data_IF_206612819848
#
_entry.id   IF_206612819848
#
_cell.length_a   1.000
_cell.length_b   1.000
_cell.length_c   1.000
_cell.angle_alpha   90.00
_cell.angle_beta   90.00
_cell.angle_gamma   90.00
#
_symmetry.space_group_name_H-M   'P 1'
#
loop_
_entity.id
_entity.type
_entity.pdbx_description
1 polymer ?
#
# COMPACT_ATOMS: atom_id res chain seq x y z
N UNK A 1 -16.01 20.82 32.05
CA UNK A 1 -15.86 19.68 31.97
C UNK A 1 -15.25 19.77 30.49
N UNK A 2 -13.63 19.87 30.50
CA UNK A 2 -13.31 20.26 29.40
C UNK A 2 -13.05 19.10 28.33
N UNK A 3 -13.29 18.56 27.72
CA UNK A 3 -13.05 17.90 26.49
C UNK A 3 -12.10 18.18 25.82
N UNK A 4 -10.36 18.02 26.52
CA UNK A 4 -9.50 17.99 25.54
C UNK A 4 -9.44 16.89 24.80
N UNK A 5 -10.01 17.39 23.37
CA UNK A 5 -9.58 16.98 22.20
C UNK A 5 -8.45 16.28 21.61
N UNK A 6 -8.29 14.86 21.83
CA UNK A 6 -6.69 14.02 22.17
C UNK A 6 -6.62 13.84 19.96
N UNK A 7 -5.49 15.03 19.91
CA UNK A 7 -4.97 15.22 18.64
C UNK A 7 -4.38 13.72 17.83
N UNK A 8 -5.30 13.44 16.98
CA UNK A 8 -4.94 12.35 16.80
C UNK A 8 -3.75 12.43 15.72
N UNK A 9 -2.58 11.25 16.42
CA UNK A 9 -1.55 11.40 15.93
C UNK A 9 -1.58 10.99 14.40
N UNK A 10 -0.76 11.79 13.88
CA UNK A 10 -0.52 11.84 11.84
C UNK A 10 1.04 11.22 12.04
N UNK A 11 1.34 10.37 11.25
CA UNK A 11 2.39 9.80 10.85
C UNK A 11 2.73 10.35 9.93
N UNK A 12 3.93 9.94 9.34
CA UNK A 12 4.30 10.66 7.10
C UNK A 12 5.55 10.95 7.31
N UNK A 13 5.47 11.72 5.91
CA UNK A 13 6.63 11.87 4.97
C UNK A 13 6.21 13.28 4.27
N UNK A 14 7.33 14.41 4.40
CA UNK A 14 7.52 15.47 3.77
C UNK A 14 8.40 15.56 2.84
N UNK A 15 8.32 15.75 1.68
CA UNK A 15 8.98 16.25 0.92
C UNK A 15 10.69 15.65 0.54
N UNK A 16 10.36 14.00 0.77
CA UNK A 16 11.08 12.96 0.91
C UNK A 16 11.90 13.15 -0.52
N UNK A 17 13.07 13.01 -0.97
CA UNK A 17 14.11 13.01 -1.71
C UNK A 17 15.11 11.42 -1.60
N UNK A 18 15.62 10.61 -2.11
CA UNK A 18 16.13 9.65 -2.02
C UNK A 18 16.51 9.03 -3.09
N UNK A 19 17.94 8.85 -3.20
CA UNK A 19 19.11 8.26 -4.27
C UNK A 19 19.75 7.07 -4.23
N UNK A 20 19.99 6.10 -4.96
CA UNK A 20 20.80 5.34 -4.63
C UNK A 20 22.17 5.29 -5.92
N UNK A 21 22.97 5.95 -5.71
CA UNK A 21 23.76 6.22 -6.83
C UNK A 21 23.44 7.47 -7.60
N UNK A 22 23.02 7.16 -8.42
CA UNK A 22 22.63 8.45 -9.96
C UNK A 22 21.03 8.32 -9.95
N UNK A 23 20.36 6.93 -9.24
CA UNK A 23 19.39 6.63 -9.77
C UNK A 23 18.21 7.40 -8.16
N UNK A 24 17.49 8.55 -8.71
CA UNK A 24 16.51 9.11 -8.23
C UNK A 24 15.42 7.93 -7.90
N UNK A 25 14.97 7.43 -6.96
CA UNK A 25 13.83 6.60 -6.28
C UNK A 25 13.13 7.38 -5.61
N UNK A 26 13.11 8.90 -5.15
CA UNK A 26 12.06 9.64 -4.54
C UNK A 26 12.81 10.95 -4.49
N UNK A 27 11.23 11.74 -5.17
CA UNK A 27 11.82 13.35 -5.32
C UNK A 27 10.69 13.99 -5.13
N UNK A 28 10.69 14.54 -4.43
CA UNK A 28 10.21 15.55 -3.82
C UNK A 28 8.57 14.74 -3.13
N UNK A 29 8.34 13.84 -2.24
CA UNK A 29 7.19 12.69 -2.15
C UNK A 29 6.80 13.32 -0.71
N UNK A 30 5.50 13.17 -0.74
CA UNK A 30 4.49 13.60 0.91
C UNK A 30 3.84 12.85 1.10
N UNK A 31 3.25 12.14 2.18
CA UNK A 31 2.74 11.24 2.75
C UNK A 31 1.91 11.43 3.99
N UNK A 32 0.72 11.54 4.17
CA UNK A 32 0.48 11.02 5.55
C UNK A 32 -0.49 10.14 5.53
N UNK A 33 -0.58 9.27 7.36
CA UNK A 33 -0.77 8.20 7.59
C UNK A 33 -1.67 8.64 8.93
N UNK A 34 -2.76 9.22 9.11
CA UNK A 34 -3.43 9.15 10.60
C UNK A 34 -3.60 8.08 11.53
N UNK A 35 -3.61 8.30 12.86
CA UNK A 35 -4.00 7.51 13.18
C UNK A 35 -5.67 6.54 13.02
N UNK A 36 -6.01 5.23 12.96
CA UNK A 36 -7.13 4.81 13.07
C UNK A 36 -7.51 4.85 11.35
N UNK A 37 -6.24 4.75 10.34
CA UNK A 37 -6.93 4.70 9.00
C UNK A 37 -5.90 4.29 8.35
N UNK A 38 -6.15 3.42 7.12
CA UNK A 38 -5.23 3.05 6.31
C UNK A 38 -4.69 3.90 4.90
N UNK A 39 -3.52 4.32 4.78
CA UNK A 39 -3.44 4.94 3.19
C UNK A 39 -2.09 3.82 2.35
N UNK A 40 -2.70 4.20 1.63
CA UNK A 40 -2.36 3.14 0.35
C UNK A 40 -1.17 3.46 -0.35
N UNK A 41 0.17 2.92 0.00
CA UNK A 41 0.67 3.45 -2.00
C UNK A 41 0.54 2.71 -2.72
N UNK A 42 -0.02 2.74 -4.28
CA UNK A 42 -0.08 2.31 -5.33
C UNK A 42 0.70 2.71 -6.53
N UNK A 43 1.33 2.04 -7.71
CA UNK A 43 2.06 2.28 -8.69
C UNK A 43 2.70 0.96 -9.01
N UNK A 44 3.72 1.23 -10.48
CA UNK A 44 3.81 0.31 -11.01
C UNK A 44 5.49 -0.21 -10.02
N UNK A 45 6.09 -1.19 -10.63
CA UNK A 45 7.34 -1.53 -10.40
C UNK A 45 8.33 -0.81 -10.61
N UNK A 46 9.01 -0.03 -9.40
CA UNK A 46 10.31 0.67 -9.47
C UNK A 46 9.64 2.17 -9.66
N UNK A 47 8.38 2.37 -9.03
CA UNK A 47 7.85 3.65 -8.37
C UNK A 47 8.49 4.39 -7.58
N UNK A 48 9.16 3.62 -6.59
CA UNK A 48 9.65 4.18 -5.17
C UNK A 48 9.07 3.61 -3.95
N UNK A 49 7.59 2.52 -4.11
CA UNK A 49 7.01 2.68 -3.21
C UNK A 49 7.36 1.83 -1.82
N UNK A 50 8.79 0.74 -2.22
CA UNK A 50 9.44 0.30 -1.17
C UNK A 50 10.33 1.53 -0.60
N UNK A 51 11.00 2.23 -1.17
CA UNK A 51 11.66 3.20 -0.71
C UNK A 51 10.96 4.03 0.61
N UNK A 52 10.13 4.10 0.00
CA UNK A 52 9.00 5.24 0.67
C UNK A 52 8.75 4.56 2.43
N UNK A 53 8.53 3.04 2.05
CA UNK A 53 8.04 2.35 2.72
C UNK A 53 9.55 2.34 4.13
N UNK A 54 10.44 2.00 3.19
CA UNK A 54 11.73 2.07 4.57
C UNK A 54 11.91 3.18 4.86
N UNK A 55 11.53 4.03 4.57
CA UNK A 55 12.18 5.72 5.22
C UNK A 55 10.57 5.51 5.73
N UNK A 56 9.48 5.63 6.01
CA UNK A 56 8.72 5.37 6.90
C UNK A 56 8.86 4.52 7.97
N UNK A 57 9.31 3.10 7.83
CA UNK A 57 9.55 2.20 9.03
C UNK A 57 10.78 2.73 9.90
N UNK A 58 11.54 3.63 9.39
CA UNK A 58 13.13 3.75 9.84
C UNK A 58 14.00 3.13 9.46
N UNK A 59 13.66 1.79 8.31
CA UNK A 59 14.79 1.27 8.06
C UNK A 59 15.72 1.79 7.34
N UNK A 60 15.24 3.49 6.56
CA UNK A 60 16.39 4.16 5.53
C UNK A 60 16.03 5.87 5.97
N UNK A 61 17.07 6.05 6.43
CA UNK A 61 16.71 7.71 6.04
C UNK A 61 16.98 8.75 4.75
N UNK A 62 15.86 9.55 4.51
CA UNK A 62 16.24 9.88 3.41
C UNK A 62 17.41 11.11 3.09
N UNK A 63 17.80 11.55 1.57
CA UNK A 63 18.83 12.06 1.59
C UNK A 63 18.43 13.95 1.90
N UNK A 64 16.92 13.84 1.44
CA UNK A 64 16.47 15.12 2.23
C UNK A 64 14.92 14.92 2.10
N UNK A 65 14.10 15.75 2.99
CA UNK A 65 12.97 15.62 3.64
C UNK A 65 12.73 15.21 5.02
N UNK A 66 12.15 15.26 5.60
CA UNK A 66 11.33 14.94 7.15
C UNK A 66 10.86 13.46 7.47
N UNK A 67 10.68 12.62 8.16
CA UNK A 67 10.10 11.58 8.03
C UNK A 67 9.66 11.70 9.74
N UNK A 68 8.05 12.13 9.79
CA UNK A 68 7.41 11.63 11.40
C UNK A 68 6.84 10.36 11.79
N UNK A 69 7.65 9.43 12.26
CA UNK A 69 6.97 8.17 12.72
C UNK A 69 7.05 8.16 14.28
N UNK A 70 6.53 7.55 14.82
CA UNK A 70 6.99 6.81 16.19
C UNK A 70 8.19 5.89 16.59
N UNK A 71 8.27 5.79 17.68
CA UNK A 71 9.52 4.92 17.73
C UNK A 71 10.00 3.84 17.23
N UNK A 72 10.98 3.20 16.99
CA UNK A 72 11.39 2.06 16.57
C UNK A 72 10.56 0.58 17.51
N UNK A 73 10.30 0.96 18.56
CA UNK A 73 9.68 0.07 19.44
C UNK A 73 8.17 0.02 18.90
N UNK A 74 7.74 0.91 18.74
CA UNK A 74 6.21 1.32 18.49
C UNK A 74 6.11 1.42 16.49
N UNK A 75 6.77 1.31 16.21
CA UNK A 75 6.46 0.87 14.46
C UNK A 75 6.73 -0.67 13.99
N UNK A 76 5.72 -0.97 13.91
CA UNK A 76 5.41 -2.57 12.71
C UNK A 76 6.33 -2.08 11.14
N UNK A 77 6.94 -3.07 10.92
CA UNK A 77 7.29 -3.41 9.22
C UNK A 77 7.36 -4.48 9.14
N UNK A 78 6.65 -4.72 8.00
CA UNK A 78 7.01 -5.99 6.78
C UNK A 78 7.01 -5.98 5.72
N UNK A 79 8.43 -6.14 5.55
CA UNK A 79 9.52 -5.69 3.98
C UNK A 79 8.83 -6.40 3.12
N UNK A 80 9.14 -6.84 1.92
CA UNK A 80 8.75 -7.05 0.28
C UNK A 80 9.14 -8.76 0.71
N UNK A 81 10.00 -9.00 1.04
CA UNK A 81 10.56 -10.43 1.62
C UNK A 81 10.28 -11.08 3.08
N UNK A 82 9.26 -10.53 3.39
CA UNK A 82 8.32 -11.21 4.15
C UNK A 82 8.86 -11.02 5.66
N UNK A 83 10.28 -11.07 5.65
CA UNK A 83 10.82 -10.81 6.98
C UNK A 83 10.78 -12.08 8.10
N UNK A 84 10.51 -13.40 7.67
CA UNK A 84 10.38 -14.39 8.31
C UNK A 84 10.74 -15.87 7.69
N UNK A 85 11.48 -16.25 9.22
CA UNK A 85 12.95 -17.17 9.20
C UNK A 85 12.06 -18.66 8.90
N UNK A 86 12.51 -19.03 7.93
CA UNK A 86 12.16 -20.32 7.22
C UNK A 86 11.88 -21.46 8.07
N UNK A 87 12.98 -21.54 8.84
CA UNK A 87 13.80 -22.78 9.87
C UNK A 87 13.10 -22.92 10.89
N UNK A 88 12.68 -21.60 11.45
CA UNK A 88 11.84 -21.58 12.83
C UNK A 88 10.31 -21.96 12.29
N UNK A 89 9.64 -22.39 13.39
CA UNK A 89 8.25 -22.88 13.52
C UNK A 89 7.56 -21.38 13.24
N UNK A 90 6.41 -21.44 13.01
CA UNK A 90 5.51 -20.14 13.28
C UNK A 90 5.50 -19.97 14.95
N UNK A 91 5.16 -20.82 15.68
CA UNK A 91 5.73 -20.24 17.30
C UNK A 91 6.48 -19.36 17.96
N UNK A 92 8.07 -20.04 17.12
CA UNK A 92 9.23 -19.35 17.79
C UNK A 92 9.34 -18.45 16.11
N UNK A 93 8.91 -17.94 15.36
CA UNK A 93 9.10 -16.51 14.54
C UNK A 93 8.74 -15.37 15.26
N UNK A 94 7.07 -15.88 15.90
CA UNK A 94 6.42 -14.88 16.57
C UNK A 94 7.06 -14.63 18.10
N UNK A 95 8.14 -15.65 18.95
CA UNK A 95 8.33 -15.55 20.21
C UNK A 95 9.87 -14.52 20.28
N UNK A 96 10.45 -14.78 18.46
CA UNK A 96 11.52 -14.50 18.18
C UNK A 96 11.60 -12.65 18.03
N UNK A 97 10.31 -12.47 17.28
CA UNK A 97 9.85 -10.79 16.89
C UNK A 97 9.32 -10.30 18.34
N UNK A 98 8.22 -11.06 19.24
CA UNK A 98 8.18 -10.27 20.27
C UNK A 98 9.12 -9.70 21.60
N UNK A 99 10.19 -11.22 21.46
CA UNK A 99 11.26 -10.63 22.15
C UNK A 99 12.17 -9.86 21.86
N UNK A 100 12.29 -9.50 20.03
CA UNK A 100 13.16 -7.94 19.43
C UNK A 100 11.95 -6.88 19.96
N UNK A 101 11.05 -6.89 20.24
CA UNK A 101 10.37 -5.87 21.06
C UNK A 101 10.43 -6.00 22.44
N UNK A 102 10.64 -6.26 23.28
CA UNK A 102 10.65 -6.57 24.51
C UNK A 102 9.53 -6.80 25.32
N UNK A 103 8.68 -7.75 24.92
CA UNK A 103 7.12 -8.12 25.27
C UNK A 103 7.87 -9.03 26.44
N UNK A 104 7.09 -9.09 27.18
CA UNK A 104 7.13 -10.38 28.19
C UNK A 104 6.49 -11.68 28.06
N UNK A 105 6.90 -12.71 28.22
CA UNK A 105 6.71 -13.95 27.54
C UNK A 105 5.21 -14.34 27.58
N UNK A 106 4.59 -13.81 28.92
CA UNK A 106 2.97 -13.47 28.46
C UNK A 106 2.16 -12.92 28.09
N UNK A 107 2.56 -11.96 27.99
CA UNK A 107 1.77 -11.47 26.72
C UNK A 107 2.31 -11.71 25.34
N UNK A 108 3.05 -11.97 24.95
CA UNK A 108 4.05 -12.83 23.60
C UNK A 108 3.06 -13.83 23.65
N UNK A 109 2.97 -14.92 24.19
CA UNK A 109 2.23 -15.72 24.01
C UNK A 109 0.65 -16.00 23.86
N UNK A 110 0.04 -15.03 24.70
CA UNK A 110 -1.51 -14.43 24.63
C UNK A 110 -2.02 -13.76 23.29
N UNK A 111 -0.90 -12.60 23.29
CA UNK A 111 -1.19 -12.33 21.78
C UNK A 111 -0.90 -13.02 20.46
N UNK A 112 0.12 -13.99 20.34
CA UNK A 112 0.54 -14.87 19.11
C UNK A 112 -0.69 -15.74 19.09
N UNK A 113 -1.17 -16.98 20.23
CA UNK A 113 -2.33 -17.53 20.21
C UNK A 113 -4.01 -16.58 19.53
N UNK A 114 -4.09 -15.45 20.29
CA UNK A 114 -5.18 -14.82 19.48
C UNK A 114 -4.78 -14.35 18.11
N UNK A 115 -3.81 -14.05 17.60
CA UNK A 115 -4.00 -13.58 16.32
C UNK A 115 -3.54 -14.70 15.38
N UNK A 116 -3.35 -16.02 15.76
CA UNK A 116 -2.75 -17.22 15.24
C UNK A 116 -4.34 -18.26 14.91
N UNK A 117 -5.02 -18.07 15.82
CA UNK A 117 -6.72 -18.45 16.23
C UNK A 117 -7.18 -17.30 14.72
N UNK A 118 -7.01 -16.74 15.27
CA UNK A 118 -8.23 -15.31 14.31
C UNK A 118 -7.47 -15.11 12.83
N UNK A 119 -6.32 -15.88 12.30
CA UNK A 119 -5.93 -15.66 11.50
C UNK A 119 -6.09 -17.24 10.52
N UNK A 120 -6.18 -17.99 11.39
CA UNK A 120 -6.80 -19.83 11.35
C UNK A 120 -5.13 -20.30 11.02
N UNK A 121 -4.15 -19.74 11.95
CA UNK A 121 -2.69 -20.45 11.90
C UNK A 121 -2.34 -21.55 13.02
N UNK A 122 -3.71 -21.23 13.82
CA UNK A 122 -3.55 -21.95 15.33
C UNK A 122 -2.76 -23.55 14.83
N UNK A 123 -3.56 -24.14 14.20
CA UNK A 123 -3.24 -25.69 14.10
C UNK A 123 -1.48 -26.02 13.03
N UNK A 124 -1.28 -24.63 12.88
CA UNK A 124 0.64 -25.21 12.35
C UNK A 124 1.31 -23.76 13.44
N UNK A 125 0.78 -23.76 14.31
CA UNK A 125 2.14 -22.96 15.10
C UNK A 125 3.26 -23.64 15.25
N UNK A 126 3.20 -25.10 15.47
CA UNK A 126 4.49 -26.12 15.36
C UNK A 126 4.96 -26.37 14.44
N UNK A 127 4.19 -26.15 13.21
CA UNK A 127 4.88 -26.27 11.46
C UNK A 127 6.47 -25.28 11.43
N UNK A 128 7.09 -25.59 11.00
CA UNK A 128 8.16 -24.71 10.03
C UNK A 128 7.46 -23.47 9.00
N UNK A 129 7.96 -22.58 9.49
CA UNK A 129 7.50 -21.46 8.51
C UNK A 129 7.71 -21.72 7.32
N UNK A 130 9.13 -22.70 6.47
CA UNK A 130 9.54 -22.94 5.18
C UNK A 130 8.11 -24.03 4.66
N UNK A 131 7.42 -24.78 5.42
CA UNK A 131 6.24 -25.48 5.19
C UNK A 131 5.27 -25.24 4.80
N UNK A 132 5.22 -23.69 5.05
CA UNK A 132 3.73 -22.69 5.17
C UNK A 132 3.24 -22.95 3.11
N UNK A 133 1.89 -22.66 3.47
CA UNK A 133 1.47 -21.59 1.70
C UNK A 133 2.27 -20.52 1.79
N UNK A 134 2.10 -19.90 0.78
CA UNK A 134 2.62 -18.57 0.47
C UNK A 134 2.01 -17.69 1.27
N UNK A 135 0.12 -18.03 0.57
CA UNK A 135 -0.93 -17.09 1.68
C UNK A 135 -0.63 -17.49 3.47
N UNK A 136 -0.15 -18.54 3.62
CA UNK A 136 -0.17 -18.75 5.78
C UNK A 136 1.43 -18.05 6.11
N UNK A 137 2.01 -18.31 5.14
CA UNK A 137 3.40 -17.55 5.12
C UNK A 137 3.55 -16.03 5.39
N UNK A 138 2.24 -15.30 4.17
CA UNK A 138 1.80 -13.49 4.82
C UNK A 138 1.36 -13.69 5.19
N UNK A 139 0.02 -14.48 6.22
CA UNK A 139 -0.28 -14.16 7.29
C UNK A 139 0.31 -14.13 8.54
N UNK A 140 1.23 -15.12 8.76
CA UNK A 140 2.23 -14.68 9.77
C UNK A 140 3.33 -13.65 10.00
N UNK A 141 3.56 -13.18 8.68
CA UNK A 141 4.69 -12.04 8.62
C UNK A 141 3.80 -10.52 8.82
N UNK A 142 2.47 -10.80 8.66
CA UNK A 142 1.52 -9.39 9.31
C UNK A 142 1.27 -9.17 10.41
N UNK A 143 0.74 -11.09 10.93
CA UNK A 143 1.31 -11.13 12.64
C UNK A 143 1.97 -10.75 13.06
N UNK A 144 3.31 -10.94 12.68
CA UNK A 144 4.52 -10.50 13.51
C UNK A 144 4.81 -9.07 12.93
N UNK A 145 4.27 -8.25 12.30
CA UNK A 145 4.27 -6.56 12.49
C UNK A 145 3.90 -6.36 13.34
N UNK A 146 2.44 -6.28 13.65
CA UNK A 146 1.19 -6.05 14.13
C UNK A 146 1.91 -6.71 16.11
N UNK A 147 2.28 -7.53 16.26
CA UNK A 147 2.01 -8.57 17.70
C UNK A 147 2.16 -7.81 18.73
N UNK A 148 3.64 -6.48 18.46
CA UNK A 148 3.57 -5.77 19.62
C UNK A 148 2.27 -4.54 19.82
N UNK A 149 1.64 -4.43 18.84
CA UNK A 149 0.31 -3.47 19.02
C UNK A 149 1.27 -1.80 18.78
N UNK A 150 1.34 -1.77 17.38
CA UNK A 150 2.45 -0.40 17.06
C UNK A 150 1.28 0.67 17.00
N UNK A 151 2.02 2.03 16.72
CA UNK A 151 1.19 3.13 16.46
C UNK A 151 1.09 3.40 14.80
N UNK A 152 2.44 2.57 14.53
CA UNK A 152 2.32 2.78 13.03
C UNK A 152 2.90 1.23 12.36
N UNK A 153 2.00 0.98 11.73
CA UNK A 153 2.36 0.15 10.45
C UNK A 153 2.46 -0.14 9.17
N UNK A 154 3.99 -0.05 8.95
CA UNK A 154 4.16 -0.32 7.44
C UNK A 154 4.23 -1.52 6.71
N UNK A 155 3.48 -2.12 5.33
CA UNK A 155 3.45 -3.24 4.77
C UNK A 155 3.66 -3.09 3.70
N UNK A 156 4.81 -3.63 2.90
CA UNK A 156 5.20 -4.07 1.57
C UNK A 156 4.88 -5.21 1.21
N UNK A 157 3.82 -4.76 -0.25
CA UNK A 157 3.12 -5.97 -0.41
C UNK A 157 2.35 -7.13 0.13
N UNK A 158 1.68 -7.22 1.33
CA UNK A 158 1.15 -7.81 2.29
C UNK A 158 0.17 -9.11 1.29
N UNK A 159 -0.48 -8.78 0.29
CA UNK A 159 -1.14 -9.40 0.15
C UNK A 159 -1.03 -10.45 -1.26
N UNK A 160 0.42 -10.11 -1.88
CA UNK A 160 1.34 -10.15 -3.39
C UNK A 160 1.34 -12.07 -3.22
N UNK A 161 0.75 -12.72 -3.85
CA UNK A 161 1.24 -14.50 -3.85
C UNK A 161 -0.04 -14.96 -3.35
N UNK A 162 -1.15 -14.25 -2.51
CA UNK A 162 -1.92 -14.74 -1.27
C UNK A 162 -3.18 -15.14 -2.42
N UNK A 163 -3.98 -16.28 -1.89
CA UNK A 163 -5.68 -16.68 -2.92
C UNK A 163 -6.36 -15.52 -2.36
N UNK A 164 -7.53 -15.78 -2.81
CA UNK A 164 -8.48 -14.57 -2.75
C UNK A 164 -8.78 -14.75 -1.13
N UNK A 165 -9.07 -15.55 -0.95
CA UNK A 165 -10.08 -16.18 0.44
C UNK A 165 -8.31 -16.09 1.98
N UNK A 166 -7.85 -15.96 1.69
CA UNK A 166 -6.42 -15.86 2.48
C UNK A 166 -6.19 -14.33 2.45
N UNK A 167 -6.81 -13.55 1.17
CA UNK A 167 -6.22 -12.05 1.17
C UNK A 167 -7.50 -11.14 2.02
N UNK A 168 -8.71 -11.88 2.13
CA UNK A 168 -9.88 -11.61 2.58
C UNK A 168 -9.50 -11.64 4.49
N UNK A 169 -8.63 -12.70 4.85
CA UNK A 169 -8.65 -12.95 6.31
C UNK A 169 -7.25 -11.68 6.73
N UNK A 170 -6.10 -11.77 5.25
CA UNK A 170 -5.34 -11.14 5.49
C UNK A 170 -5.89 -9.16 5.99
N UNK A 171 -7.08 -8.85 4.85
CA UNK A 171 -7.72 -7.25 5.23
C UNK A 171 -8.60 -7.11 6.43
N UNK A 172 -8.86 -7.90 6.80
CA UNK A 172 -9.49 -8.16 8.42
C UNK A 172 -8.65 -7.94 9.58
N UNK A 173 -7.68 -8.24 9.52
CA UNK A 173 -6.32 -7.98 10.44
C UNK A 173 -5.99 -6.89 10.46
N UNK A 174 -5.77 -6.31 9.13
CA UNK A 174 -5.40 -5.02 8.97
C UNK A 174 -6.37 -3.87 9.32
N UNK A 175 -7.47 -4.24 9.06
CA UNK A 175 -8.85 -3.33 9.26
C UNK A 175 -8.96 -3.10 10.60
N UNK A 176 -9.21 -3.95 11.34
CA UNK A 176 -8.97 -4.43 12.65
C UNK A 176 -7.65 -3.82 13.66
N UNK A 177 -6.55 -3.76 13.14
CA UNK A 177 -5.46 -2.92 13.97
C UNK A 177 -5.43 -1.47 13.87
N UNK A 178 -6.49 -0.70 12.48
CA UNK A 178 -6.70 0.80 11.94
C UNK A 178 -7.94 0.78 13.26
N UNK A 179 -9.07 0.36 12.77
CA UNK A 179 -9.89 0.40 14.19
C UNK A 179 -9.59 0.56 15.74
N UNK A 180 -8.81 -0.53 15.93
CA UNK A 180 -7.68 -0.10 17.74
C UNK A 180 -6.86 1.29 17.44
N UNK A 181 -6.93 1.89 16.84
CA UNK A 181 -6.10 3.12 16.57
C UNK A 181 -4.90 2.76 16.01
N UNK A 182 -4.50 2.21 15.27
CA UNK A 182 -3.16 2.02 14.81
C UNK A 182 -3.11 2.50 13.09
N UNK A 183 -1.79 3.69 12.92
CA UNK A 183 -1.85 4.10 11.72
C UNK A 183 -1.33 2.64 10.61
N UNK A 184 -2.23 2.94 9.59
CA UNK A 184 -1.57 1.73 8.25
C UNK A 184 -1.22 2.36 7.36
N UNK A 185 0.28 2.16 6.83
CA UNK A 185 0.81 2.29 5.31
C UNK A 185 1.28 1.02 4.34
N UNK A 186 0.70 0.79 3.60
CA UNK A 186 0.54 -0.25 3.07
C UNK A 186 1.21 0.26 1.30
N UNK A 187 1.81 -0.71 0.78
CA UNK A 187 2.48 -0.57 -0.65
C UNK A 187 1.48 -1.70 -1.44
N UNK A 188 0.74 -1.40 -2.70
CA UNK A 188 0.20 -2.72 -3.52
C UNK A 188 0.06 -2.12 -4.63
N UNK A 189 0.29 -3.37 -5.49
CA UNK A 189 -0.12 -2.93 -7.34
C UNK A 189 -1.48 -3.46 -7.14
N UNK A 190 -2.70 -4.09 -6.29
CA UNK A 190 -3.83 -4.07 -6.09
C UNK A 190 -4.48 -3.08 -6.23
N UNK A 191 -5.28 -2.36 -7.37
CA UNK A 191 -5.94 -1.14 -6.71
C UNK A 191 -7.50 -1.25 -6.19
N UNK A 192 -7.63 -2.74 -6.45
CA UNK A 192 -8.98 -3.16 -5.99
C UNK A 192 -8.56 -3.10 -4.09
N UNK A 193 -7.56 -3.01 -3.84
CA UNK A 193 -7.30 -2.75 -2.72
C UNK A 193 -6.94 -1.74 -2.01
N UNK A 194 -6.54 -0.88 -3.25
CA UNK A 194 -6.38 1.18 -2.76
C UNK A 194 -7.80 1.42 -2.62
N UNK A 195 -8.52 0.83 -3.16
CA UNK A 195 -10.38 1.27 -3.36
C UNK A 195 -10.72 0.91 -1.46
N UNK A 196 -10.13 0.76 -0.81
CA UNK A 196 -10.65 -0.23 0.52
C UNK A 196 -10.01 1.38 1.31
N UNK A 197 -9.04 1.48 0.88
CA UNK A 197 -8.40 2.41 1.85
C UNK A 197 -8.50 3.66 2.02
N UNK A 198 -8.55 4.36 3.47
CA UNK A 198 -8.97 5.70 3.33
C UNK A 198 -8.47 6.72 2.40
N UNK A 199 -6.91 6.73 2.40
CA UNK A 199 -6.68 7.69 1.06
C UNK A 199 -5.08 6.70 0.41
N UNK A 200 -4.84 7.04 -1.15
CA UNK A 200 -4.09 6.80 -1.71
C UNK A 200 -3.52 7.82 -2.23
N UNK A 201 -2.30 7.15 -2.04
CA UNK A 201 -0.45 8.04 -3.19
C UNK A 201 -0.64 7.50 -3.98
N UNK A 202 -1.09 7.80 -5.29
CA UNK A 202 -0.36 7.45 -6.30
C UNK A 202 1.19 7.89 -6.66
N UNK A 203 2.05 6.97 -6.76
CA UNK A 203 3.50 7.22 -7.53
C UNK A 203 3.90 6.46 -8.81
N UNK A 204 4.87 7.38 -9.14
CA UNK A 204 5.29 6.97 -10.66
C UNK A 204 6.84 7.27 -10.97
N UNK A 205 7.46 6.46 -10.77
CA UNK A 205 8.86 6.94 -11.75
C UNK A 205 9.75 7.92 -10.27
N UNK A 206 9.43 7.58 -8.82
CA UNK A 206 9.41 8.29 -7.59
C UNK A 206 8.99 9.43 -7.58
N UNK A 207 7.60 9.88 -8.19
CA UNK A 207 7.05 10.97 -7.83
C UNK A 207 5.53 10.81 -7.54
N UNK A 208 5.04 11.68 -6.50
CA UNK A 208 3.79 11.60 -6.68
C UNK A 208 2.78 11.87 -8.02
N UNK A 209 1.96 11.23 -8.14
CA UNK A 209 1.08 11.55 -9.43
C UNK A 209 -0.36 12.13 -9.13
N UNK A 210 -0.91 11.53 -7.76
CA UNK A 210 -2.08 12.43 -6.92
C UNK A 210 -1.67 11.12 -6.07
N UNK A 211 -3.38 12.41 -4.85
CA UNK A 211 -3.17 11.74 -3.72
C UNK A 211 -4.34 12.45 -2.94
N UNK A 212 -4.96 11.48 -2.87
CA UNK A 212 -6.41 12.10 -1.79
C UNK A 212 -7.42 10.22 -1.06
N UNK A 213 -7.98 10.50 -0.88
CA UNK A 213 -9.40 9.17 -1.10
C UNK A 213 -9.52 9.07 -2.25
N UNK A 214 -9.89 7.49 -2.53
CA UNK A 214 -9.99 7.07 -4.03
C UNK A 214 -11.31 8.35 -5.11
N UNK A 215 -12.07 8.25 -4.19
CA UNK A 215 -13.42 9.07 -4.87
C UNK A 215 -12.63 11.09 -5.23
N UNK A 216 -11.64 11.56 -4.30
CA UNK A 216 -10.71 12.87 -4.98
C UNK A 216 -9.92 12.06 -5.60
N UNK A 217 -9.44 10.96 -6.32
CA UNK A 217 -8.64 10.80 -7.09
C UNK A 217 -9.52 10.71 -8.39
N UNK A 218 -10.11 9.62 -8.44
CA UNK A 218 -11.51 9.94 -9.58
C UNK A 218 -11.66 11.09 -9.84
N UNK A 219 -12.26 12.54 -9.04
CA UNK A 219 -12.79 13.09 -9.32
C UNK A 219 -11.80 14.55 -9.89
N UNK A 220 -10.56 14.26 -9.49
CA UNK A 220 -9.69 15.29 -9.97
C UNK A 220 -8.99 14.66 -11.57
N UNK A 221 -9.35 13.60 -12.08
CA UNK A 221 -9.05 12.90 -13.43
C UNK A 221 -8.91 14.05 -14.47
N UNK A 222 -7.72 14.36 -15.01
CA UNK A 222 -8.24 14.95 -16.37
C UNK A 222 -9.11 14.69 -17.60
N UNK A 223 -9.33 15.32 -18.16
CA UNK A 223 -9.93 15.47 -19.45
C UNK A 223 -11.54 14.02 -19.37
N UNK A 224 -11.73 13.39 -20.26
CA UNK A 224 -12.93 12.50 -20.41
C UNK A 224 -12.23 11.09 -20.69
N UNK A 225 -13.08 10.04 -20.20
CA UNK A 225 -12.99 8.54 -20.85
C UNK A 225 -14.58 8.03 -21.83
N UNK A 226 -13.55 7.68 -22.69
CA UNK A 226 -14.46 6.72 -23.75
C UNK A 226 -14.44 5.12 -24.08
N UNK A 227 -15.39 4.44 -23.63
CA UNK A 227 -14.89 2.86 -24.21
C UNK A 227 -15.75 2.41 -25.90
N UNK A 228 -15.12 1.30 -25.90
CA UNK A 228 -15.49 1.15 -27.85
C UNK A 228 -14.92 -0.23 -27.65
N UNK A 229 -15.53 -0.87 -28.42
CA UNK A 229 -15.05 -2.18 -29.09
C UNK A 229 -14.15 -2.50 -30.10
N UNK A 230 -14.29 -1.28 -31.40
CA UNK A 230 -13.10 -0.88 -31.93
C UNK A 230 -11.94 -0.71 -31.11
N UNK A 231 -11.18 -0.69 -31.94
CA UNK A 231 -9.32 -0.38 -32.00
C UNK A 231 -9.45 0.67 -31.95
N UNK A 232 -8.38 1.78 -31.00
CA UNK A 232 -8.79 2.90 -31.36
C UNK A 232 -7.55 3.29 -32.66
N UNK A 233 -7.14 4.68 -33.20
CA UNK A 233 -5.92 4.46 -34.36
C UNK A 233 -5.50 5.50 -33.79
N UNK A 234 -4.26 5.84 -34.55
CA UNK A 234 -3.57 7.03 -34.10
C UNK A 234 -2.97 7.38 -33.03
N UNK A 235 -2.74 8.83 -32.70
CA UNK A 235 -2.51 8.79 -31.62
C UNK A 235 -3.66 8.29 -29.65
N UNK A 236 -4.81 8.12 -30.72
CA UNK A 236 -5.68 7.85 -29.48
C UNK A 236 -5.40 6.59 -29.48
N UNK A 237 -4.73 5.66 -29.63
CA UNK A 237 -4.20 4.34 -29.38
C UNK A 237 -3.35 4.55 -28.73
N UNK A 238 -2.12 5.43 -28.22
CA UNK A 238 -1.02 5.46 -27.21
C UNK A 238 -1.83 6.10 -25.92
N UNK A 239 -3.16 6.86 -25.69
CA UNK A 239 -4.01 7.11 -24.94
C UNK A 239 -4.90 6.22 -24.04
N UNK A 240 -4.47 4.65 -24.91
CA UNK A 240 -5.92 3.79 -24.69
C UNK A 240 -5.41 2.49 -24.09
N UNK A 241 -6.30 1.21 -23.22
CA UNK A 241 -5.75 0.15 -23.18
C UNK A 241 -7.10 -0.74 -22.88
N UNK A 242 -7.07 -1.74 -22.99
CA UNK A 242 -7.99 -2.75 -22.98
C UNK A 242 -8.64 -2.83 -21.57
N UNK A 243 -9.44 -3.35 -21.30
CA UNK A 243 -10.40 -3.60 -20.03
C UNK A 243 -11.47 -4.31 -20.50
N UNK A 244 -11.80 -5.47 -19.66
CA UNK A 244 -13.34 -6.25 -19.75
C UNK A 244 -13.54 -6.57 -21.24
N UNK A 245 -12.65 -6.94 -21.93
CA UNK A 245 -13.07 -6.45 -23.38
C UNK A 245 -13.15 -5.57 -24.44
N UNK A 246 -13.07 -4.47 -23.93
CA UNK A 246 -13.28 -3.17 -24.37
C UNK A 246 -12.10 -2.34 -24.17
N UNK A 247 -11.95 -1.42 -25.33
CA UNK A 247 -10.87 -0.77 -25.02
C UNK A 247 -11.51 0.82 -24.36
N UNK A 248 -10.38 1.48 -23.47
CA UNK A 248 -11.07 2.64 -22.90
C UNK A 248 -10.03 3.30 -23.55
N UNK A 249 -10.44 4.57 -23.82
CA UNK A 249 -9.66 5.87 -24.28
C UNK A 249 -9.64 6.99 -23.41
N UNK A 250 -8.53 7.54 -23.68
CA UNK A 250 -8.89 8.92 -22.55
C UNK A 250 -8.32 10.22 -23.54
N UNK A 251 -9.18 11.10 -23.24
CA UNK A 251 -9.19 12.38 -23.73
C UNK A 251 -8.82 13.31 -22.87
N UNK A 252 -7.53 13.79 -23.03
CA UNK A 252 -7.31 14.87 -22.39
C UNK A 252 -7.63 16.09 -22.60
N UNK A 253 -8.61 16.70 -24.05
CA UNK A 253 -9.59 17.73 -24.25
C UNK A 253 -10.64 17.54 -25.08
N UNK A 254 -11.32 16.98 -23.97
CA UNK A 254 -12.72 16.71 -24.90
C UNK A 254 -13.12 17.76 -25.45
N UNK A 255 -13.20 17.78 -26.80
CA UNK A 255 -13.95 19.40 -27.35
C UNK A 255 -14.94 18.45 -28.16
N UNK A 256 -15.92 19.38 -28.81
CA UNK A 256 -17.22 18.65 -29.54
C UNK A 256 -16.79 18.14 -30.80
N UNK A 257 -17.74 16.87 -30.42
CA UNK A 257 -17.26 15.79 -31.40
C UNK A 257 -16.22 14.79 -31.15
N UNK A 258 -15.31 14.58 -30.16
CA UNK A 258 -14.52 13.94 -29.78
C UNK A 258 -14.95 12.19 -29.65
N UNK A 259 -13.79 11.32 -30.75
CA UNK A 259 -13.66 10.50 -30.60
C UNK A 259 -14.65 8.96 -30.37
N UNK A 260 -14.39 8.17 -31.12
CA UNK A 260 -15.65 6.86 -31.11
C UNK A 260 -15.80 6.43 -29.76
N UNK A 261 -16.69 6.19 -29.38
CA UNK A 261 -17.33 5.17 -28.24
C UNK A 261 -18.55 5.83 -27.52
N UNK A 262 -18.75 5.11 -26.14
CA UNK A 262 -19.37 5.69 -25.26
C UNK A 262 -18.77 6.65 -24.17
N UNK A 263 -18.86 7.70 -23.89
CA UNK A 263 -18.80 8.08 -22.45
C UNK A 263 -18.88 7.42 -21.68
N UNK A 264 -18.26 6.84 -20.12
CA UNK A 264 -18.31 6.45 -18.95
C UNK A 264 -17.81 7.00 -17.99
N UNK A 265 -18.07 6.42 -16.80
CA UNK A 265 -17.50 7.21 -15.58
C UNK A 265 -16.25 6.48 -14.74
N UNK A 266 -15.41 7.15 -14.97
CA UNK A 266 -14.20 6.68 -14.43
C UNK A 266 -14.05 5.73 -13.10
N UNK A 267 -13.05 4.73 -12.70
CA UNK A 267 -13.14 4.50 -11.90
C UNK A 267 -11.31 4.50 -11.06
N UNK A 268 -11.23 4.09 -9.90
CA UNK A 268 -9.59 4.41 -9.50
C UNK A 268 -8.80 4.18 -10.41
N UNK A 269 -8.95 3.04 -11.15
CA UNK A 269 -8.40 2.62 -11.78
C UNK A 269 -7.27 2.68 -13.07
N UNK A 270 -8.67 3.42 -13.87
CA UNK A 270 -8.77 4.28 -14.72
C UNK A 270 -8.22 5.52 -14.23
N UNK A 271 -8.20 6.33 -13.13
CA UNK A 271 -7.73 7.72 -12.77
C UNK A 271 -6.20 7.44 -12.75
N UNK A 272 -5.69 6.21 -12.26
CA UNK A 272 -4.40 5.98 -12.05
C UNK A 272 -3.69 5.77 -13.36
N UNK A 273 -4.19 4.47 -14.71
CA UNK A 273 -4.01 4.79 -15.45
C UNK A 273 -3.80 6.44 -16.28
N UNK A 274 -4.66 6.91 -15.97
CA UNK A 274 -4.89 8.49 -16.83
C UNK A 274 -3.33 9.42 -16.55
N UNK A 275 -3.55 9.30 -14.98
CA UNK A 275 -2.52 10.16 -14.23
C UNK A 275 -0.80 9.54 -15.03
N UNK A 276 -0.87 8.20 -15.00
CA UNK A 276 0.52 7.69 -15.40
C UNK A 276 0.87 8.03 -16.76
N UNK A 277 -0.19 8.18 -17.48
CA UNK A 277 -1.00 8.54 -19.44
C UNK A 277 -0.44 10.13 -19.50
N UNK A 278 -0.66 10.89 -18.32
CA UNK A 278 -0.42 12.26 -19.03
C UNK A 278 0.90 12.82 -18.06
N UNK A 279 1.29 11.91 -17.11
CA UNK A 279 3.11 12.36 -16.85
C UNK A 279 3.23 11.78 -18.27
N UNK A 280 3.67 10.86 -19.02
CA UNK A 280 4.29 10.49 -20.19
C UNK A 280 4.43 11.51 -21.43
N UNK A 281 3.01 12.38 -21.56
CA UNK A 281 2.36 12.92 -22.57
C UNK A 281 3.57 14.06 -22.29
N UNK A 282 3.41 14.91 -20.91
CA UNK A 282 4.15 15.94 -20.50
C UNK A 282 5.80 15.88 -20.32
N UNK A 283 5.99 14.62 -20.64
CA UNK A 283 7.55 14.30 -20.62
C UNK A 283 8.12 13.96 -22.39
N UNK A 284 6.98 13.93 -22.88
CA UNK A 284 7.05 13.49 -24.62
C UNK A 284 7.71 12.09 -24.86
N UNK A 285 7.32 11.37 -23.89
CA UNK A 285 7.77 10.13 -23.81
C UNK A 285 6.95 9.02 -24.65
N UNK A 286 5.97 9.53 -25.50
CA UNK A 286 5.12 8.82 -26.86
C UNK A 286 5.62 9.03 -28.05
#
# INVERSE_FOLDING_TARGET
MSGAGTATAVWGASDLRVSYGHVVALDGVSLTAPAGQVTAVVGGDGAGKSTLLRCLAGAMSPGRGQVRRPAKERTGYLPASSGIYPDLTVAENLDFRAQGYGMSRQLAAQRSAEYLDRAGLAPAAGRLAGQLSGGMRQKLAVIAAMLHQPELIVLDEPTTGVDPVSRSGLWWLIARAAAEGCAIVLATTYLDEAERCTSVLVLDAGIALASGTPAEIVAAMPGSLRSSQQRPDGDAFARSWRRAGRWRTWDPDPGPGAGDGQAIEPDLQDAVTVAALARQLRAGEF
#
